data_IF_298169347886
#
_entry.id   IF_298169347886
#
_cell.length_a   1.000
_cell.length_b   1.000
_cell.length_c   1.000
_cell.angle_alpha   90.00
_cell.angle_beta   90.00
_cell.angle_gamma   90.00
#
_symmetry.space_group_name_H-M   'P 1'
#
loop_
_entity.id
_entity.type
_entity.pdbx_description
1 polymer ?
#
# COMPACT_ATOMS: atom_id res chain seq x y z
N UNK A 1 0.39 -20.37 6.64
CA UNK A 1 0.50 -20.15 8.22
C UNK A 1 -0.23 -20.65 9.38
N UNK A 2 -1.05 -21.38 8.66
CA UNK A 2 -2.22 -21.99 9.31
C UNK A 2 -1.37 -23.37 10.12
N UNK A 3 -1.36 -23.84 11.49
CA UNK A 3 -2.60 -22.82 12.71
C UNK A 3 -1.73 -21.88 13.13
N UNK A 4 -0.46 -21.50 13.31
CA UNK A 4 0.02 -20.01 13.59
C UNK A 4 -0.03 -18.73 13.00
N UNK A 5 -0.95 -18.61 11.98
CA UNK A 5 -1.27 -17.57 11.49
C UNK A 5 -2.93 -16.94 12.37
N UNK A 6 -3.27 -15.65 12.00
CA UNK A 6 -4.73 -15.49 12.59
C UNK A 6 -4.92 -14.47 10.93
N UNK A 7 -6.41 -14.24 11.12
CA UNK A 7 -7.35 -13.58 9.92
C UNK A 7 -7.11 -12.12 9.75
N UNK A 8 -6.00 -11.46 10.32
CA UNK A 8 -5.71 -10.39 10.78
C UNK A 8 -4.53 -10.13 9.87
N UNK A 9 -3.73 -11.00 9.44
CA UNK A 9 -2.66 -11.18 8.87
C UNK A 9 -1.85 -10.10 7.85
N UNK A 10 -1.39 -10.03 7.14
CA UNK A 10 -1.15 -9.04 6.00
C UNK A 10 0.69 -8.97 5.75
N UNK A 11 1.08 -9.45 4.55
CA UNK A 11 2.48 -9.35 4.16
C UNK A 11 2.64 -8.56 2.78
N UNK A 12 3.54 -8.64 2.15
CA UNK A 12 4.54 -8.01 1.14
C UNK A 12 5.24 -8.62 0.32
N UNK A 13 5.01 -9.34 -1.03
CA UNK A 13 6.35 -9.28 -1.82
C UNK A 13 6.70 -8.49 -2.33
N UNK A 14 8.20 -8.38 -2.54
CA UNK A 14 8.96 -7.64 -3.66
C UNK A 14 9.32 -8.07 -4.91
N UNK A 15 8.87 -7.51 -5.85
CA UNK A 15 9.21 -7.29 -7.28
C UNK A 15 10.24 -6.88 -7.91
N UNK A 16 10.86 -6.88 -9.14
CA UNK A 16 11.53 -5.63 -9.91
C UNK A 16 10.72 -5.05 -10.82
N UNK A 17 10.87 -4.18 -10.99
CA UNK A 17 9.60 -2.73 -11.28
C UNK A 17 9.36 -2.89 -12.62
N UNK A 18 8.30 -2.85 -13.11
CA UNK A 18 8.08 -3.14 -14.40
C UNK A 18 7.76 -1.83 -14.79
N UNK A 19 7.91 -0.76 -14.26
CA UNK A 19 8.28 0.96 -14.28
C UNK A 19 9.53 1.61 -14.27
N UNK A 20 10.38 2.00 -15.12
CA UNK A 20 11.51 2.37 -15.58
C UNK A 20 11.86 3.33 -14.30
N UNK A 21 10.83 3.97 -14.33
CA UNK A 21 10.97 5.46 -13.11
C UNK A 21 11.12 5.00 -11.79
N UNK A 22 10.22 3.42 -11.46
CA UNK A 22 10.20 2.86 -9.81
C UNK A 22 11.88 2.47 -9.55
N UNK A 23 11.59 1.94 -8.01
CA UNK A 23 13.07 1.36 -7.76
C UNK A 23 12.37 0.04 -7.23
N UNK A 24 11.44 -0.13 -7.13
CA UNK A 24 11.15 -1.40 -6.29
C UNK A 24 9.33 -1.72 -6.65
N UNK A 25 9.11 -3.13 -7.19
CA UNK A 25 7.69 -3.45 -7.41
C UNK A 25 7.09 -3.92 -5.77
N UNK A 26 5.92 -3.84 -5.38
CA UNK A 26 5.42 -4.37 -4.37
C UNK A 26 4.28 -4.67 -4.46
N UNK A 27 3.49 -5.99 -4.14
CA UNK A 27 2.65 -7.05 -4.16
C UNK A 27 2.16 -6.80 -2.55
N UNK A 28 1.20 -6.34 -2.26
CA UNK A 28 0.77 -6.62 -0.84
C UNK A 28 -0.52 -7.80 -1.08
N UNK A 29 -0.83 -8.63 0.23
CA UNK A 29 -1.72 -10.06 0.43
C UNK A 29 -2.24 -9.72 1.79
N UNK A 30 -2.96 -10.28 2.02
CA UNK A 30 -3.87 -10.68 2.99
C UNK A 30 -4.33 -12.07 3.05
N UNK A 31 -5.33 -12.01 3.85
CA UNK A 31 -5.76 -13.76 4.22
C UNK A 31 -6.74 -13.76 2.80
N UNK A 32 -7.54 -12.42 2.70
CA UNK A 32 -8.91 -12.56 1.65
C UNK A 32 -8.16 -12.44 0.25
N UNK A 33 -7.08 -12.08 0.17
CA UNK A 33 -6.39 -12.01 -1.01
C UNK A 33 -4.58 -11.21 -1.87
N UNK A 34 -4.98 -10.83 -2.30
CA UNK A 34 -4.27 -9.75 -3.12
C UNK A 34 -4.83 -8.20 -3.02
N UNK A 35 -4.18 -7.23 -2.21
CA UNK A 35 -5.00 -5.87 -2.52
C UNK A 35 -3.69 -5.27 -3.68
N UNK A 36 -4.71 -4.50 -4.17
CA UNK A 36 -4.17 -3.57 -5.13
C UNK A 36 -2.96 -2.08 -4.57
N UNK A 37 -3.42 -1.32 -3.23
CA UNK A 37 -2.33 -0.53 -2.28
C UNK A 37 -2.66 -0.83 -0.44
N UNK A 38 -1.54 -0.86 0.01
CA UNK A 38 -1.70 -1.13 1.33
C UNK A 38 -0.65 0.06 2.07
N UNK A 39 -1.17 1.30 2.53
CA UNK A 39 -0.44 2.18 3.38
C UNK A 39 0.54 1.87 4.34
N UNK A 40 -0.03 1.28 5.70
CA UNK A 40 0.92 0.58 6.37
C UNK A 40 1.70 -0.53 6.36
N UNK A 41 1.07 -1.38 4.98
CA UNK A 41 1.59 -2.65 4.38
C UNK A 41 3.46 -1.96 3.70
N UNK A 42 3.04 -0.43 2.97
CA UNK A 42 4.01 0.14 2.14
C UNK A 42 4.88 0.75 3.52
N UNK A 43 4.34 1.19 4.45
CA UNK A 43 5.40 1.92 5.30
C UNK A 43 6.51 0.84 5.57
N UNK A 44 5.92 -0.55 6.60
CA UNK A 44 6.71 -1.39 6.65
C UNK A 44 7.77 -2.20 5.77
N UNK A 45 7.39 -2.24 4.52
CA UNK A 45 7.93 -2.48 3.57
C UNK A 45 9.32 -1.49 3.16
N UNK A 46 8.79 -0.79 3.09
CA UNK A 46 10.42 0.58 2.70
C UNK A 46 11.04 0.60 4.16
N UNK A 47 10.75 0.37 5.17
CA UNK A 47 11.58 0.56 6.58
C UNK A 47 11.93 -0.81 6.09
N UNK A 48 12.01 -1.87 6.09
CA UNK A 48 12.20 -3.23 5.96
C UNK A 48 13.26 -3.70 5.15
N UNK A 49 12.99 -3.23 3.75
CA UNK A 49 14.09 -3.13 2.04
C UNK A 49 14.81 -2.20 2.79
N UNK A 50 15.19 -0.81 3.14
CA UNK A 50 15.95 -0.09 2.78
C UNK A 50 17.20 -0.83 4.54
N UNK A 51 16.69 -1.05 5.84
CA UNK A 51 16.87 -1.55 6.54
C UNK A 51 18.03 -3.12 6.11
N UNK A 52 17.23 -3.75 5.34
CA UNK A 52 18.22 -5.13 5.23
C UNK A 52 18.66 -4.89 3.83
N UNK A 53 18.94 -3.57 3.46
CA UNK A 53 20.12 -3.63 1.76
C UNK A 53 18.80 -4.22 0.77
N UNK A 54 17.52 -4.34 0.66
CA UNK A 54 17.18 -5.27 -0.02
C UNK A 54 16.91 -4.35 -1.46
N UNK A 55 16.81 -2.84 -1.76
CA UNK A 55 16.41 -1.94 -2.36
C UNK A 55 17.81 -0.86 -2.00
N UNK A 56 17.84 -0.55 -3.57
CA UNK A 56 18.67 0.61 -3.53
C UNK A 56 18.12 1.62 -4.05
N UNK A 57 17.49 2.84 -3.64
CA UNK A 57 16.92 3.78 -4.11
C UNK A 57 17.71 4.45 -5.07
N UNK A 58 17.01 5.38 -5.97
CA UNK A 58 17.70 5.95 -7.98
C UNK A 58 18.06 7.36 -7.14
N UNK A 59 17.17 7.83 -5.76
CA UNK A 59 16.84 9.02 -5.43
C UNK A 59 17.05 8.96 -3.86
N UNK A 60 18.24 9.16 -3.21
CA UNK A 60 18.37 9.45 -1.35
C UNK A 60 17.08 9.95 -0.94
N UNK A 61 16.42 9.36 0.21
CA UNK A 61 15.53 10.16 0.79
C UNK A 61 13.94 9.75 0.14
N UNK A 62 14.10 9.15 -0.78
CA UNK A 62 13.09 9.25 -1.66
C UNK A 62 13.17 7.45 -2.61
N UNK A 63 12.35 6.71 -2.21
CA UNK A 63 11.98 5.41 -2.70
C UNK A 63 10.58 5.48 -3.73
N UNK A 64 10.29 5.07 -4.73
CA UNK A 64 9.68 4.94 -5.82
C UNK A 64 9.23 3.59 -5.95
N UNK A 65 7.81 3.47 -5.56
CA UNK A 65 6.90 2.16 -5.70
C UNK A 65 6.24 1.71 -6.65
N UNK A 66 6.28 0.77 -7.41
CA UNK A 66 5.16 0.16 -8.51
C UNK A 66 4.51 -0.87 -7.76
N UNK A 67 3.15 -0.39 -7.70
CA UNK A 67 2.11 -1.12 -7.34
C UNK A 67 1.04 -1.18 -8.02
N UNK A 68 -0.18 -2.08 -7.38
CA UNK A 68 -0.93 -2.67 -8.13
C UNK A 68 -1.80 -1.64 -9.03
N UNK A 69 -2.17 -0.68 -7.93
CA UNK A 69 -2.69 0.74 -7.65
C UNK A 69 -2.34 1.52 -8.79
N UNK A 70 -0.93 1.94 -8.70
CA UNK A 70 0.32 2.70 -9.50
C UNK A 70 0.97 3.27 -8.23
N UNK A 71 1.89 4.13 -8.89
CA UNK A 71 3.03 4.77 -8.70
C UNK A 71 2.81 5.52 -7.08
N UNK A 72 3.59 5.04 -6.34
CA UNK A 72 3.63 5.74 -4.43
C UNK A 72 4.81 5.71 -4.16
N UNK A 73 4.98 7.11 -3.87
CA UNK A 73 6.21 7.83 -3.53
C UNK A 73 6.70 7.58 -1.49
N UNK A 74 7.41 7.02 -1.15
CA UNK A 74 7.72 7.15 -0.05
C UNK A 74 8.81 7.95 0.02
N UNK A 75 8.87 9.00 0.91
CA UNK A 75 9.92 9.78 1.84
C UNK A 75 10.19 9.26 2.35
N UNK A 76 11.41 9.30 3.09
CA UNK A 76 11.99 8.69 4.07
C UNK A 76 13.02 9.26 4.55
N UNK A 77 13.25 8.87 6.04
CA UNK A 77 14.57 9.35 6.61
C UNK A 77 15.58 8.53 7.39
N UNK A 78 16.32 8.54 7.64
CA UNK A 78 17.32 7.89 7.98
C UNK A 78 18.25 8.47 9.25
N UNK A 79 18.24 7.30 10.18
CA UNK A 79 19.37 7.51 12.02
C UNK A 79 20.30 6.41 11.88
N UNK A 80 21.15 6.43 11.17
CA UNK A 80 22.17 5.56 11.01
C UNK A 80 21.20 4.16 10.21
N UNK A 81 21.89 3.22 10.40
CA UNK A 81 21.43 2.20 9.84
C UNK A 81 19.33 1.80 10.08
N UNK A 82 18.91 3.01 11.28
CA UNK A 82 17.99 2.56 11.00
C UNK A 82 16.97 3.62 9.95
N UNK A 83 15.37 3.18 9.82
CA UNK A 83 14.27 3.89 9.25
C UNK A 83 13.32 4.63 10.71
N UNK A 84 14.06 5.93 10.75
CA UNK A 84 13.26 6.73 12.06
C UNK A 84 12.10 7.07 10.94
N UNK A 85 11.56 7.80 9.95
CA UNK A 85 10.11 7.73 9.43
C UNK A 85 9.99 7.55 7.79
N UNK A 86 8.72 7.32 7.84
CA UNK A 86 8.63 7.06 6.00
C UNK A 86 6.95 7.94 5.78
N UNK A 87 7.02 8.67 5.46
CA UNK A 87 5.54 9.33 4.47
C UNK A 87 5.34 8.72 3.15
N UNK A 88 4.49 8.56 2.91
CA UNK A 88 3.81 8.11 1.75
C UNK A 88 2.59 9.13 0.99
N UNK A 89 3.19 9.47 -0.34
CA UNK A 89 2.19 9.92 -1.05
C UNK A 89 1.65 8.76 -1.63
N UNK A 90 -0.09 8.25 -1.63
CA UNK A 90 -0.36 7.47 -2.10
C UNK A 90 -1.15 7.85 -4.08
N UNK A 91 -1.41 6.59 -3.94
CA UNK A 91 -2.12 7.07 -5.65
C UNK A 91 -3.34 7.70 -5.64
N UNK A 92 -3.93 8.77 -6.43
CA UNK A 92 -4.94 9.71 -6.44
C UNK A 92 -6.54 8.88 -6.30
N UNK A 93 -7.72 9.60 -5.41
CA UNK A 93 -8.35 8.95 -5.10
C UNK A 93 -9.10 9.27 -6.14
N UNK A 94 -10.16 8.62 -6.71
CA UNK A 94 -11.26 9.01 -7.01
C UNK A 94 -12.45 8.35 -7.07
N UNK A 95 -13.59 9.65 -7.50
CA UNK A 95 -15.33 9.53 -7.06
C UNK A 95 -15.56 7.93 -8.60
N UNK A 96 -15.93 6.35 -7.78
CA UNK A 96 -16.37 6.05 -8.86
C UNK A 96 -17.54 5.64 -8.71
N UNK A 97 -18.62 5.77 -8.44
CA UNK A 97 -20.27 6.02 -8.89
C UNK A 97 -20.51 6.54 -7.38
N UNK A 98 -21.86 7.26 -7.73
CA UNK A 98 -23.04 8.74 -6.95
C UNK A 98 -24.46 7.53 -6.81
N UNK A 99 -25.04 8.21 -6.49
CA UNK A 99 -26.55 7.58 -6.29
C UNK A 99 -26.59 6.09 -5.69
N UNK A 100 -25.86 5.39 -4.96
CA UNK A 100 -25.70 4.33 -4.50
C UNK A 100 -26.66 4.47 -3.28
N UNK A 101 -28.23 3.18 -3.97
CA UNK A 101 -28.56 3.84 -2.38
C UNK A 101 -28.90 1.78 -2.23
N UNK A 102 -28.86 1.84 -0.82
CA UNK A 102 -28.37 0.71 -0.40
C UNK A 102 -29.59 0.27 1.38
N UNK A 103 -30.72 -0.86 1.07
CA UNK A 103 -31.49 -0.75 2.08
C UNK A 103 -30.88 -1.15 3.19
N UNK A 104 -30.64 -0.68 4.21
CA UNK A 104 -30.88 -0.78 5.51
C UNK A 104 -31.67 -1.42 6.35
N UNK A 105 -31.64 -2.31 6.79
CA UNK A 105 -32.96 -3.38 7.64
C UNK A 105 -33.85 -2.35 8.63
N UNK A 106 -32.78 -1.63 9.07
CA UNK A 106 -33.22 -0.92 10.56
C UNK A 106 -33.36 0.51 10.57
N UNK A 107 -32.96 1.04 9.33
CA UNK A 107 -32.85 2.80 9.20
C UNK A 107 -33.31 2.89 7.17
N UNK A 108 -34.04 1.96 6.58
CA UNK A 108 -34.52 2.31 5.32
C UNK A 108 -33.32 2.40 4.59
N UNK A 109 -33.58 2.95 3.38
CA UNK A 109 -32.92 3.27 1.93
C UNK A 109 -31.78 4.21 2.17
N UNK A 110 -30.42 3.70 2.18
CA UNK A 110 -30.05 4.71 2.88
C UNK A 110 -29.03 5.05 1.16
N UNK A 111 -28.42 6.63 0.89
CA UNK A 111 -28.02 6.91 -0.11
C UNK A 111 -26.71 7.23 -0.09
N UNK A 112 -26.01 7.68 -0.84
CA UNK A 112 -24.33 7.24 -0.92
C UNK A 112 -23.81 7.45 -1.98
N UNK A 113 -22.43 7.58 -2.03
CA UNK A 113 -21.06 7.58 -3.04
C UNK A 113 -20.49 6.93 -2.91
N UNK A 114 -19.76 6.16 -3.72
CA UNK A 114 -18.28 5.23 -3.28
C UNK A 114 -17.53 5.80 -4.00
N UNK A 115 -16.53 6.16 -3.23
CA UNK A 115 -14.89 6.34 -3.60
C UNK A 115 -14.17 5.31 -3.82
N UNK A 116 -13.56 5.37 -4.94
CA UNK A 116 -12.57 4.57 -5.01
C UNK A 116 -10.88 5.07 -4.29
N UNK A 117 -10.77 4.68 -3.31
CA UNK A 117 -9.36 4.33 -2.61
C UNK A 117 -8.87 3.29 -2.97
N UNK A 118 -7.77 2.72 -3.73
CA UNK A 118 -7.51 2.05 -4.05
C UNK A 118 -6.25 0.93 -2.91
N UNK A 119 -7.32 0.36 -1.55
CA UNK A 119 -7.64 -0.56 -1.21
C UNK A 119 -7.91 -1.53 -1.19
#
# INVERSE_FOLDING_TARGET
FEPRGHDMMSGSILYPPTREDCDIAILFIETSGCLFMCGHGTIGTVTMALENGLVRPKTPGVLKLDTPAGLVTAEYTMNGEYVEEVRITNVPSFLYKTGLEVDCPDLGPLNGARCFENN
#
